data_IF_532939524313
#
_entry.id   IF_532939524313
#
_cell.length_a   1.000
_cell.length_b   1.000
_cell.length_c   1.000
_cell.angle_alpha   90.00
_cell.angle_beta   90.00
_cell.angle_gamma   90.00
#
_symmetry.space_group_name_H-M   'P 1'
#
loop_
_entity.id
_entity.type
_entity.pdbx_description
1 polymer ?
#
# COMPACT_ATOMS: atom_id res chain seq x y z
N UNK A 1 16.46 11.94 5.06
CA UNK A 1 16.78 11.23 3.51
C UNK A 1 15.83 10.19 3.09
N UNK A 2 15.26 10.45 2.50
CA UNK A 2 13.94 9.26 1.59
C UNK A 2 14.83 8.05 1.60
N UNK A 3 14.06 6.82 1.76
CA UNK A 3 14.49 5.48 0.84
C UNK A 3 14.33 6.41 -0.65
N UNK A 4 15.34 6.02 -0.93
CA UNK A 4 15.04 5.83 -2.74
C UNK A 4 15.64 3.92 -3.41
N UNK A 5 13.95 4.14 -4.07
CA UNK A 5 14.13 2.59 -5.01
C UNK A 5 14.94 2.92 -6.44
N UNK A 6 16.25 2.37 -6.26
CA UNK A 6 16.53 2.53 -7.13
C UNK A 6 17.23 1.25 -8.08
N UNK A 7 17.10 1.12 -9.39
CA UNK A 7 17.72 0.22 -9.89
C UNK A 7 19.27 -0.84 -9.94
N UNK A 8 19.00 -1.78 -9.56
CA UNK A 8 20.24 -2.24 -9.61
C UNK A 8 21.02 -2.72 -10.59
N UNK A 9 22.80 -2.72 -10.40
CA UNK A 9 23.25 -2.54 -11.34
C UNK A 9 23.68 -4.17 -11.45
N UNK A 10 23.77 -3.78 -12.83
CA UNK A 10 24.11 -5.72 -13.56
C UNK A 10 25.49 -5.93 -13.64
N UNK A 11 26.10 -5.86 -12.41
CA UNK A 11 28.00 -6.15 -11.96
C UNK A 11 26.83 -7.16 -10.83
N UNK A 12 28.12 -8.31 -10.93
CA UNK A 12 28.37 -9.63 -9.73
C UNK A 12 28.07 -8.54 -8.56
N UNK A 13 28.86 -7.60 -7.70
CA UNK A 13 28.90 -7.02 -6.46
C UNK A 13 27.51 -6.67 -6.51
N UNK A 14 27.06 -6.05 -7.30
CA UNK A 14 25.55 -5.36 -6.80
C UNK A 14 24.26 -6.46 -7.05
N UNK A 15 24.89 -7.54 -7.68
CA UNK A 15 23.23 -8.58 -7.47
C UNK A 15 23.58 -9.41 -6.31
N UNK A 16 24.99 -9.55 -5.40
CA UNK A 16 24.90 -9.90 -4.58
C UNK A 16 24.05 -9.59 -3.05
N UNK A 17 24.60 -8.38 -3.86
CA UNK A 17 23.63 -7.67 -2.00
C UNK A 17 22.20 -7.87 -2.53
N UNK A 18 21.85 -7.27 -3.79
CA UNK A 18 20.03 -7.18 -4.08
C UNK A 18 19.83 -8.63 -3.83
N UNK A 19 20.41 -9.75 -4.55
CA UNK A 19 19.67 -11.05 -4.07
C UNK A 19 19.30 -11.57 -2.95
N UNK A 20 20.33 -11.49 -1.74
CA UNK A 20 20.06 -11.21 -0.33
C UNK A 20 19.21 -10.58 0.21
N UNK A 21 19.67 -9.64 -0.25
CA UNK A 21 18.12 -8.40 0.48
C UNK A 21 16.54 -8.48 -0.08
N UNK A 22 16.66 -7.91 -1.36
CA UNK A 22 15.53 -8.24 -2.07
C UNK A 22 15.45 -9.01 -3.42
N UNK A 23 15.45 -10.22 -2.82
CA UNK A 23 15.41 -11.11 -4.10
C UNK A 23 14.20 -10.83 -5.13
N UNK A 24 14.73 -11.51 -6.61
CA UNK A 24 13.68 -11.03 -7.11
C UNK A 24 13.34 -9.78 -7.62
N UNK A 25 13.78 -8.91 -7.17
CA UNK A 25 13.57 -7.51 -7.36
C UNK A 25 14.31 -6.83 -8.49
N UNK A 26 13.98 -6.14 -9.10
CA UNK A 26 14.95 -5.47 -9.90
C UNK A 26 15.43 -3.71 -9.49
N UNK A 27 14.58 -3.22 -8.21
CA UNK A 27 14.76 -1.90 -7.84
C UNK A 27 15.53 -2.90 -5.99
N UNK A 28 16.60 -1.77 -5.42
CA UNK A 28 16.81 -1.84 -4.10
C UNK A 28 16.41 -0.31 -3.58
N UNK A 29 15.61 -0.29 -2.43
CA UNK A 29 15.96 0.67 -1.45
C UNK A 29 17.22 0.90 -0.85
N UNK A 30 17.47 2.40 -1.22
CA UNK A 30 19.00 3.05 -0.59
C UNK A 30 18.39 4.02 0.04
N UNK A 31 19.24 4.53 0.98
CA UNK A 31 18.86 5.42 2.23
C UNK A 31 20.78 5.74 2.55
N UNK A 32 20.56 7.38 2.19
CA UNK A 32 22.00 7.87 2.71
C UNK A 32 21.48 8.17 4.25
N UNK A 33 23.34 7.86 4.92
CA UNK A 33 22.95 8.63 6.50
C UNK A 33 22.66 9.76 6.86
N UNK A 34 21.65 10.11 7.30
CA UNK A 34 21.28 11.46 8.00
C UNK A 34 20.96 11.86 9.22
N UNK A 35 21.42 10.98 10.16
CA UNK A 35 21.24 10.96 11.25
C UNK A 35 22.78 11.02 12.25
N UNK A 36 23.24 11.79 13.39
CA UNK A 36 24.68 11.77 14.47
C UNK A 36 24.47 10.28 14.55
N UNK A 37 23.78 8.93 14.44
CA UNK A 37 24.03 7.47 15.06
C UNK A 37 24.33 7.27 13.76
N UNK A 38 23.59 7.40 12.57
CA UNK A 38 24.35 6.51 11.01
C UNK A 38 25.66 7.24 11.25
N UNK A 39 26.02 8.25 11.15
CA UNK A 39 27.41 8.48 11.01
C UNK A 39 28.75 8.18 12.26
N UNK A 40 27.87 7.85 13.28
CA UNK A 40 28.71 7.32 14.20
C UNK A 40 29.09 5.77 14.08
N UNK A 41 27.75 5.52 13.35
CA UNK A 41 27.85 3.48 13.20
C UNK A 41 28.91 3.30 11.73
N UNK A 42 29.07 4.31 10.91
CA UNK A 42 29.68 3.83 9.96
C UNK A 42 31.17 4.92 9.91
N UNK A 43 31.66 5.39 10.88
CA UNK A 43 33.11 5.69 11.27
C UNK A 43 33.70 4.52 11.67
N UNK A 44 35.17 4.86 12.13
CA UNK A 44 36.49 4.06 11.79
C UNK A 44 36.07 4.19 13.01
N UNK A 45 36.51 3.38 13.70
CA UNK A 45 36.82 3.36 15.95
C UNK A 45 38.11 2.48 16.02
N UNK A 46 39.09 3.23 17.07
CA UNK A 46 40.15 2.34 17.21
C UNK A 46 39.79 0.88 17.82
N UNK A 47 38.69 0.51 18.58
CA UNK A 47 38.26 -0.78 18.94
C UNK A 47 38.09 -1.60 17.67
N UNK A 48 37.54 -0.82 17.14
CA UNK A 48 37.02 -2.14 15.69
C UNK A 48 38.28 -2.75 15.00
N UNK A 49 38.61 -3.88 15.06
CA UNK A 49 40.10 -4.74 14.31
C UNK A 49 39.38 -4.66 13.30
N UNK A 50 38.06 -4.65 12.22
CA UNK A 50 37.64 -5.17 10.85
C UNK A 50 37.37 -3.87 10.45
N UNK A 51 37.58 -2.56 11.22
CA UNK A 51 36.98 -1.32 10.12
C UNK A 51 35.31 -1.44 10.34
N UNK A 52 34.79 -0.01 10.30
CA UNK A 52 33.15 0.33 10.30
C UNK A 52 33.12 -1.02 9.29
N UNK A 53 31.07 -0.92 9.55
CA UNK A 53 30.55 -1.41 8.57
C UNK A 53 30.63 -0.57 6.98
N UNK A 54 30.71 -0.85 5.96
CA UNK A 54 30.25 0.35 4.56
C UNK A 54 28.71 0.30 4.32
N UNK A 55 28.21 -0.82 4.79
CA UNK A 55 26.91 -1.14 4.37
C UNK A 55 26.07 -1.50 5.59
N UNK A 56 25.14 -0.86 5.51
CA UNK A 56 23.76 -1.62 6.62
C UNK A 56 22.54 -2.18 6.28
N UNK A 57 22.10 -3.27 6.23
CA UNK A 57 20.71 -3.50 6.03
C UNK A 57 20.00 -2.96 6.92
N UNK A 58 19.23 -2.04 6.85
CA UNK A 58 18.38 -1.39 7.57
C UNK A 58 16.60 -1.64 7.56
N UNK A 59 15.98 -1.98 8.91
CA UNK A 59 14.66 -2.17 8.54
C UNK A 59 13.93 -1.68 10.17
N UNK A 60 12.50 -1.52 10.58
CA UNK A 60 12.00 -0.76 11.12
C UNK A 60 12.00 -2.32 12.19
N UNK A 61 11.89 -0.97 13.58
CA UNK A 61 11.99 -2.02 14.79
C UNK A 61 10.68 -2.39 15.12
N UNK A 62 9.97 -3.50 14.53
CA UNK A 62 8.18 -4.04 14.74
C UNK A 62 8.27 -5.44 14.29
N UNK A 63 7.41 -6.18 15.10
CA UNK A 63 6.96 -7.36 14.02
C UNK A 63 6.29 -7.16 13.02
N UNK A 64 6.15 -8.06 12.06
CA UNK A 64 5.23 -8.29 11.05
C UNK A 64 3.90 -7.80 11.45
N UNK A 65 3.40 -6.63 10.71
CA UNK A 65 1.81 -6.32 10.58
C UNK A 65 1.45 -5.35 12.15
N UNK A 66 2.67 -4.86 12.81
CA UNK A 66 2.56 -4.43 14.23
C UNK A 66 3.34 -2.90 14.18
N UNK A 67 3.03 -2.11 14.53
CA UNK A 67 3.17 -0.63 14.65
C UNK A 67 4.52 -0.62 15.03
N UNK A 68 5.56 0.54 15.14
CA UNK A 68 6.81 0.69 15.56
C UNK A 68 6.70 0.50 16.66
N UNK A 69 7.60 -0.42 17.41
CA UNK A 69 8.05 0.03 18.67
C UNK A 69 8.63 1.54 19.37
N UNK A 70 8.10 2.09 20.36
CA UNK A 70 8.60 3.38 20.26
C UNK A 70 8.70 3.71 21.87
N UNK A 71 9.23 2.47 22.95
CA UNK A 71 9.84 2.33 24.12
C UNK A 71 10.34 1.43 24.23
N UNK A 72 11.87 1.68 24.57
CA UNK A 72 13.12 1.03 24.63
C UNK A 72 12.28 -0.22 25.27
N UNK A 73 12.06 -0.18 26.55
CA UNK A 73 11.51 -1.69 27.51
C UNK A 73 10.69 -2.72 26.23
N UNK A 74 9.58 -1.49 25.75
CA UNK A 74 8.66 -2.89 24.22
C UNK A 74 9.66 -3.21 23.67
N UNK A 75 10.29 -2.82 23.07
CA UNK A 75 11.22 -3.19 22.10
C UNK A 75 12.21 -4.20 22.52
N UNK A 76 13.17 -4.29 23.69
CA UNK A 76 13.65 -5.32 24.19
C UNK A 76 12.61 -6.91 23.97
N UNK A 77 11.53 -6.21 25.08
CA UNK A 77 10.44 -7.58 25.23
C UNK A 77 10.15 -8.31 23.86
N UNK A 78 9.86 -7.25 22.42
CA UNK A 78 8.99 -7.89 21.66
C UNK A 78 9.81 -8.04 20.55
N UNK A 79 11.53 -7.61 20.00
CA UNK A 79 12.45 -7.74 19.51
C UNK A 79 13.57 -8.61 19.54
N UNK A 80 13.20 -9.49 21.50
CA UNK A 80 14.36 -10.05 21.76
C UNK A 80 14.94 -11.19 21.06
N UNK A 81 13.94 -11.94 20.15
CA UNK A 81 13.92 -12.54 19.77
C UNK A 81 14.92 -12.45 18.22
N UNK A 82 14.84 -11.43 17.96
CA UNK A 82 15.47 -10.86 16.76
C UNK A 82 16.73 -10.29 16.14
N UNK A 83 16.98 -9.53 18.14
CA UNK A 83 17.92 -9.04 18.14
C UNK A 83 18.95 -9.34 18.79
N UNK A 84 20.59 -8.99 18.39
CA UNK A 84 21.56 -9.46 19.35
C UNK A 84 21.71 -8.50 20.40
N UNK A 85 21.71 -7.27 20.15
CA UNK A 85 21.87 -6.07 20.83
C UNK A 85 20.81 -4.50 20.80
N UNK A 86 21.16 -3.83 21.63
CA UNK A 86 20.16 -2.74 21.47
C UNK A 86 21.53 -1.47 22.06
N UNK A 87 20.60 -0.51 20.56
CA UNK A 87 21.17 0.77 21.64
C UNK A 87 20.45 1.57 21.37
N UNK A 88 20.17 2.40 23.20
CA UNK A 88 19.31 3.03 23.41
C UNK A 88 19.43 4.53 23.41
N UNK A 89 18.27 5.40 23.46
CA UNK A 89 18.43 6.81 23.85
C UNK A 89 17.54 7.91 25.09
N UNK A 90 17.73 8.16 25.48
CA UNK A 90 16.66 9.33 26.60
C UNK A 90 15.77 9.66 26.03
N UNK A 91 16.28 9.77 24.74
CA UNK A 91 15.05 11.03 24.20
C UNK A 91 13.81 10.23 23.76
N UNK A 92 12.36 10.57 24.65
CA UNK A 92 11.15 9.87 24.33
C UNK A 92 10.78 10.04 22.65
N UNK A 93 10.49 8.87 21.92
CA UNK A 93 9.37 9.02 20.66
C UNK A 93 8.46 9.15 20.92
N UNK A 94 8.24 10.54 20.36
CA UNK A 94 6.72 11.02 20.62
C UNK A 94 5.74 10.48 19.44
N UNK A 95 6.32 10.37 18.72
CA UNK A 95 5.35 10.03 16.90
C UNK A 95 6.22 9.09 16.61
N UNK A 96 5.70 7.53 16.50
CA UNK A 96 6.48 6.59 15.73
C UNK A 96 6.37 7.23 14.10
N UNK A 97 7.05 6.56 13.21
CA UNK A 97 7.30 7.58 11.86
C UNK A 97 8.22 6.74 11.00
N UNK A 98 7.94 5.88 10.06
CA UNK A 98 8.00 5.54 8.84
C UNK A 98 9.37 6.20 8.67
N UNK A 99 10.28 6.02 7.66
CA UNK A 99 11.05 6.65 6.64
C UNK A 99 10.07 6.71 5.39
N UNK A 100 10.48 7.74 4.52
CA UNK A 100 9.83 7.96 3.24
C UNK A 100 10.43 7.10 2.47
N UNK A 101 9.19 6.48 0.99
CA UNK A 101 9.75 5.89 0.37
C UNK A 101 9.41 6.71 -0.74
N UNK A 102 10.74 7.02 -1.98
CA UNK A 102 10.64 7.50 -3.12
C UNK A 102 11.11 6.98 -4.37
N UNK A 103 10.59 6.71 -5.86
CA UNK A 103 11.24 6.83 -6.85
C UNK A 103 11.12 7.89 -7.85
N UNK A 104 11.90 7.51 -8.94
CA UNK A 104 12.32 8.55 -9.63
C UNK A 104 11.41 8.36 -11.10
N UNK A 105 9.97 8.46 -11.71
CA UNK A 105 9.83 7.89 -13.13
C UNK A 105 9.84 9.16 -14.00
N UNK A 106 9.95 8.45 -15.38
CA UNK A 106 9.48 9.57 -15.97
C UNK A 106 10.62 11.45 -15.85
N UNK A 107 12.02 10.67 -15.19
CA UNK A 107 12.42 12.51 -14.50
C UNK A 107 12.10 13.07 -13.47
N UNK A 108 10.32 12.47 -13.09
CA UNK A 108 9.83 13.08 -11.86
C UNK A 108 9.85 12.15 -10.22
N UNK A 109 10.20 12.98 -9.31
CA UNK A 109 10.26 12.67 -8.16
C UNK A 109 8.95 11.91 -7.51
N UNK A 110 8.20 10.77 -7.48
CA UNK A 110 7.08 10.54 -7.42
C UNK A 110 7.31 9.70 -5.59
N UNK A 111 6.39 10.12 -5.15
CA UNK A 111 6.73 9.82 -3.48
C UNK A 111 6.03 8.39 -3.56
N UNK A 112 6.05 7.24 -3.16
CA UNK A 112 5.55 5.84 -3.07
C UNK A 112 4.84 5.51 -1.54
N UNK A 113 6.20 6.19 -0.39
CA UNK A 113 5.52 6.34 1.02
C UNK A 113 5.68 7.86 1.39
N UNK A 114 4.37 8.67 1.93
CA UNK A 114 4.73 9.79 2.81
C UNK A 114 4.77 9.31 3.85
N UNK A 115 6.02 9.85 4.50
CA UNK A 115 6.18 9.83 6.21
C UNK A 115 7.12 10.87 6.73
N UNK A 116 8.55 10.43 7.26
CA UNK A 116 9.36 11.31 7.50
C UNK A 116 10.09 12.37 6.55
N UNK A 117 9.85 14.06 6.85
CA UNK A 117 10.14 14.63 5.88
C UNK A 117 9.10 15.28 5.26
N UNK A 118 7.71 14.20 4.48
CA UNK A 118 6.87 14.85 4.18
C UNK A 118 5.62 15.19 4.76
N UNK A 119 5.14 14.19 5.97
CA UNK A 119 4.29 15.04 6.74
C UNK A 119 4.64 15.30 8.12
N UNK A 120 4.10 16.03 8.20
CA UNK A 120 2.60 16.71 8.13
C UNK A 120 2.74 18.06 7.06
N UNK A 121 4.00 18.21 6.30
CA UNK A 121 3.66 19.62 5.52
C UNK A 121 2.55 19.41 4.50
N UNK A 122 1.51 20.36 4.64
CA UNK A 122 0.14 20.82 4.25
C UNK A 122 0.18 20.67 2.56
N UNK A 123 -0.68 19.51 1.87
CA UNK A 123 -0.97 19.84 0.63
C UNK A 123 -1.96 20.67 0.37
N UNK A 124 -1.81 21.90 -0.90
CA UNK A 124 -2.84 22.06 -1.07
C UNK A 124 -4.25 21.70 -1.67
N UNK A 125 -5.36 22.19 -1.33
CA UNK A 125 -6.48 21.43 -2.13
C UNK A 125 -7.63 22.37 -3.53
N UNK A 126 -7.80 21.65 -4.27
CA UNK A 126 -7.87 22.65 -5.10
C UNK A 126 -9.58 23.29 -5.07
N UNK A 127 -10.54 22.88 -3.89
CA UNK A 127 -11.31 23.63 -3.79
C UNK A 127 -11.58 23.90 -2.36
N UNK A 128 -12.31 25.14 -1.57
CA UNK A 128 -12.56 25.13 -0.01
C UNK A 128 -13.36 23.80 -0.02
N UNK A 129 -13.11 23.42 1.64
CA UNK A 129 -13.21 22.32 2.24
C UNK A 129 -13.64 22.80 3.86
N UNK A 130 -14.90 22.13 4.77
CA UNK A 130 -14.62 22.68 5.66
C UNK A 130 -14.07 21.99 6.45
N UNK A 131 -13.79 22.39 7.89
CA UNK A 131 -12.87 21.22 8.76
C UNK A 131 -13.62 19.78 9.00
N UNK A 132 -12.53 19.02 8.06
CA UNK A 132 -12.51 17.83 7.81
C UNK A 132 -11.31 16.21 7.96
N UNK A 133 -12.13 15.48 8.77
CA UNK A 133 -10.97 14.34 9.09
C UNK A 133 -11.27 13.15 8.21
N UNK A 134 -10.47 13.44 7.39
CA UNK A 134 -10.21 11.60 6.46
C UNK A 134 -9.45 10.96 6.65
N UNK A 135 -10.06 9.56 6.94
CA UNK A 135 -9.54 8.17 7.77
C UNK A 135 -9.54 7.51 6.67
N UNK A 136 -9.82 7.75 5.89
CA UNK A 136 -9.51 6.62 4.69
C UNK A 136 -9.69 4.93 4.80
N UNK A 137 -9.18 3.96 4.00
CA UNK A 137 -9.34 2.68 4.00
C UNK A 137 -8.43 2.05 5.43
N UNK A 138 -8.36 0.51 5.08
CA UNK A 138 -8.01 -0.09 6.02
C UNK A 138 -6.04 -0.28 6.27
N UNK A 139 -6.22 -0.68 4.70
CA UNK A 139 -4.62 -1.01 4.35
C UNK A 139 -3.66 0.24 4.18
N UNK A 140 -2.62 0.31 4.85
CA UNK A 140 -1.67 1.60 4.41
C UNK A 140 -1.97 2.70 4.48
N UNK A 141 -2.85 2.88 5.85
CA UNK A 141 -3.51 3.90 6.04
C UNK A 141 -2.65 5.23 6.82
N UNK A 142 -3.42 6.14 6.22
CA UNK A 142 -2.97 8.03 6.68
C UNK A 142 -4.34 8.25 7.03
N UNK A 143 -4.64 9.49 7.53
CA UNK A 143 -5.36 10.52 8.01
C UNK A 143 -4.96 11.89 7.73
N UNK A 144 -5.88 12.51 7.06
CA UNK A 144 -6.02 13.84 6.79
C UNK A 144 -6.46 14.64 7.41
N UNK A 145 -6.06 15.65 8.01
CA UNK A 145 -7.29 16.79 8.46
C UNK A 145 -7.18 17.79 7.47
N UNK A 146 -8.32 18.49 7.02
CA UNK A 146 -8.15 19.34 6.43
C UNK A 146 -9.10 20.43 6.83
N UNK A 147 -8.79 22.25 6.03
CA UNK A 147 -9.61 22.69 6.38
C UNK A 147 -8.94 24.14 5.58
N UNK A 148 -10.72 24.80 4.75
CA UNK A 148 -10.35 25.65 3.62
C UNK A 148 -9.71 25.39 2.54
N UNK A 149 -8.61 25.57 1.93
CA UNK A 149 -7.89 24.98 0.86
C UNK A 149 -6.33 24.27 1.59
N UNK A 150 -6.49 23.76 2.77
CA UNK A 150 -4.99 23.07 3.26
C UNK A 150 -5.40 21.45 3.69
N UNK A 151 -5.14 20.33 3.24
CA UNK A 151 -4.81 19.36 4.06
C UNK A 151 -3.37 18.70 4.46
N UNK A 152 -3.96 18.37 5.95
CA UNK A 152 -2.20 18.18 6.70
C UNK A 152 -2.53 16.94 6.65
N UNK A 153 -1.78 15.82 5.79
CA UNK A 153 -1.67 14.19 5.91
C UNK A 153 -0.39 13.60 6.84
N UNK A 154 -1.28 12.88 7.78
CA UNK A 154 -0.25 12.06 8.44
C UNK A 154 0.68 11.39 8.21
N UNK A 155 1.77 10.94 8.75
CA UNK A 155 2.77 9.96 8.22
C UNK A 155 1.69 8.56 7.80
N UNK A 156 2.59 7.80 7.40
CA UNK A 156 2.30 5.89 7.31
C UNK A 156 1.62 5.45 8.42
N UNK A 157 0.97 4.83 8.78
CA UNK A 157 0.51 4.20 10.09
C UNK A 157 0.68 2.31 9.99
N UNK A 158 0.76 2.41 9.14
CA UNK A 158 0.52 0.66 8.52
C UNK A 158 -1.29 -0.14 8.42
N UNK A 159 -1.18 -1.39 8.61
CA UNK A 159 -2.20 -1.68 8.25
C UNK A 159 -3.43 -1.84 9.62
N UNK A 160 -4.45 -0.89 9.53
CA UNK A 160 -5.51 -0.49 10.79
C UNK A 160 -6.23 -1.77 10.87
N UNK A 161 -5.52 -3.13 11.06
CA UNK A 161 -6.36 -4.43 11.53
C UNK A 161 -6.14 -4.66 12.84
N UNK A 162 -5.32 -4.32 13.43
CA UNK A 162 -5.12 -4.31 15.12
C UNK A 162 -5.68 -3.55 16.09
N UNK A 163 -6.01 -3.69 17.37
CA UNK A 163 -6.46 -2.46 18.31
C UNK A 163 -5.06 -1.53 18.70
N UNK A 164 -3.73 -2.10 18.51
CA UNK A 164 -2.38 -1.27 18.70
C UNK A 164 -2.61 -0.10 17.24
N UNK A 165 -3.20 -0.53 16.05
CA UNK A 165 -2.90 0.42 14.61
C UNK A 165 -3.96 1.01 14.78
N UNK A 166 -5.39 0.85 15.73
CA UNK A 166 -6.40 2.04 16.18
C UNK A 166 -5.98 2.66 17.42
N UNK A 167 -5.09 2.59 17.91
CA UNK A 167 -4.65 3.04 19.12
C UNK A 167 -3.41 4.63 18.88
N UNK A 168 -2.72 3.71 17.76
CA UNK A 168 -1.78 4.30 16.65
C UNK A 168 -2.48 5.63 15.98
N UNK A 169 -3.72 5.40 15.38
CA UNK A 169 -4.32 6.04 14.85
C UNK A 169 -5.09 6.85 15.38
N UNK A 170 -6.01 6.78 16.43
CA UNK A 170 -6.31 7.68 17.53
C UNK A 170 -5.70 8.77 18.23
N UNK A 171 -3.93 8.28 18.34
CA UNK A 171 -3.17 9.14 18.88
C UNK A 171 -2.80 9.82 17.65
N UNK A 172 -2.75 9.91 16.20
CA UNK A 172 -2.02 10.25 15.14
C UNK A 172 -2.71 11.57 14.88
N UNK A 173 -4.45 11.22 15.17
CA UNK A 173 -5.49 12.60 14.95
C UNK A 173 -5.42 13.43 15.89
N UNK A 174 -5.11 13.18 17.19
CA UNK A 174 -5.00 13.94 18.10
C UNK A 174 -3.69 15.21 18.42
N UNK A 175 -2.14 14.40 17.53
CA UNK A 175 -1.33 14.94 17.44
C UNK A 175 -1.81 15.85 16.44
N UNK A 176 -2.48 15.38 14.96
CA UNK A 176 -2.69 16.48 13.75
C UNK A 176 -3.66 17.44 14.12
N UNK A 177 -4.61 16.86 15.04
CA UNK A 177 -5.50 18.20 15.57
C UNK A 177 -4.41 19.04 16.36
N UNK A 178 -3.76 19.28 17.20
CA UNK A 178 -3.00 20.14 18.01
C UNK A 178 -2.34 20.59 16.89
N UNK A 179 -0.96 20.36 16.11
CA UNK A 179 -0.32 20.84 15.45
C UNK A 179 -1.21 21.83 13.86
N UNK A 180 -2.77 21.19 13.43
CA UNK A 180 -3.21 22.16 12.29
C UNK A 180 -4.12 22.97 13.08
N UNK A 181 -4.07 22.83 14.37
CA UNK A 181 -5.78 23.84 15.30
C UNK A 181 -7.06 23.50 14.29
N UNK A 182 -7.02 22.56 13.80
CA UNK A 182 -8.55 22.04 13.03
C UNK A 182 -9.24 20.58 14.28
N UNK A 183 -10.36 21.19 13.82
CA UNK A 183 -11.28 21.11 14.68
C UNK A 183 -12.21 20.12 13.61
N UNK A 184 -12.36 18.93 13.74
CA UNK A 184 -13.35 18.77 12.30
C UNK A 184 -14.77 18.46 12.72
N UNK A 185 -15.69 19.03 11.61
CA UNK A 185 -17.07 18.91 11.46
C UNK A 185 -17.90 17.96 10.61
N UNK A 186 -16.81 17.61 9.97
CA UNK A 186 -17.07 16.08 8.84
C UNK A 186 -15.88 15.44 9.17
N UNK A 187 -16.38 14.21 9.32
CA UNK A 187 -15.60 12.75 9.37
C UNK A 187 -15.52 11.98 8.00
N UNK A 188 -15.02 11.57 7.56
CA UNK A 188 -14.71 11.13 5.94
C UNK A 188 -14.16 9.46 6.34
N UNK A 189 -15.01 8.92 5.67
CA UNK A 189 -14.20 7.72 5.70
C UNK A 189 -14.84 6.45 4.17
N UNK A 190 -14.33 5.22 4.80
CA UNK A 190 -14.36 4.21 3.02
C UNK A 190 -15.55 3.54 3.89
N UNK A 191 -16.10 2.97 2.59
CA UNK A 191 -17.53 2.60 2.44
C UNK A 191 -17.57 1.31 2.83
N UNK A 192 -16.24 0.41 3.36
CA UNK A 192 -15.90 -0.98 3.22
C UNK A 192 -17.04 -1.14 4.71
N UNK A 193 -17.65 -1.90 5.14
CA UNK A 193 -18.66 -2.38 6.11
C UNK A 193 -17.35 -2.77 7.20
N UNK A 194 -16.69 -3.75 7.11
CA UNK A 194 -15.86 -4.56 8.05
C UNK A 194 -14.47 -3.83 8.35
N UNK A 195 -14.37 -2.70 7.80
CA UNK A 195 -12.88 -2.08 8.16
C UNK A 195 -12.85 -1.18 9.76
N UNK A 196 -11.78 -1.53 10.37
CA UNK A 196 -11.68 -1.19 11.57
C UNK A 196 -11.34 0.68 11.77
N UNK A 197 -11.19 0.76 10.49
CA UNK A 197 -10.99 2.32 10.54
C UNK A 197 -12.26 3.27 10.31
N UNK A 198 -13.10 2.56 9.48
CA UNK A 198 -14.37 2.81 9.77
C UNK A 198 -15.61 3.07 10.30
N UNK A 199 -15.24 2.24 11.29
CA UNK A 199 -15.98 1.67 12.54
C UNK A 199 -15.59 2.71 13.61
N UNK A 200 -14.31 2.92 13.96
CA UNK A 200 -13.53 3.98 14.80
C UNK A 200 -13.96 5.51 14.39
N UNK A 201 -13.97 6.64 12.87
CA UNK A 201 -14.58 7.00 11.72
C UNK A 201 -15.64 7.40 12.75
N UNK A 202 -17.08 6.64 12.56
CA UNK A 202 -18.08 6.43 13.23
C UNK A 202 -18.61 6.98 14.38
N UNK A 203 -17.71 6.19 15.45
CA UNK A 203 -17.57 6.46 16.90
C UNK A 203 -16.99 7.74 17.27
N UNK A 204 -15.59 8.35 16.44
CA UNK A 204 -15.21 9.59 16.67
C UNK A 204 -16.08 10.48 16.36
N UNK A 205 -17.23 10.65 14.78
CA UNK A 205 -17.77 11.30 14.48
C UNK A 205 -19.03 11.22 15.87
N UNK A 206 -19.51 9.83 16.10
CA UNK A 206 -20.85 10.68 17.04
C UNK A 206 -20.25 11.30 18.57
N UNK A 207 -19.04 10.74 18.95
CA UNK A 207 -18.58 11.46 19.96
C UNK A 207 -18.15 13.06 19.94
N UNK A 208 -18.09 13.65 18.94
CA UNK A 208 -17.44 14.85 18.43
C UNK A 208 -19.01 15.75 17.95
N UNK A 209 -19.80 14.97 17.90
CA UNK A 209 -20.91 15.52 17.24
C UNK A 209 -20.48 15.93 15.50
N UNK A 210 -20.04 15.66 14.77
CA UNK A 210 -19.32 15.61 13.08
C UNK A 210 -20.33 15.01 12.55
N UNK A 211 -20.31 15.55 11.59
CA UNK A 211 -21.04 14.57 10.39
C UNK A 211 -20.35 13.92 9.33
N UNK A 212 -20.71 12.24 9.67
CA UNK A 212 -19.78 11.22 8.80
C UNK A 212 -20.48 10.72 7.44
N UNK A 213 -19.64 11.40 6.81
CA UNK A 213 -19.47 10.74 5.15
C UNK A 213 -18.71 9.59 4.87
N UNK A 214 -19.45 8.73 4.07
CA UNK A 214 -18.59 7.36 3.38
C UNK A 214 -18.46 7.60 1.96
N UNK A 215 -17.46 7.16 1.85
CA UNK A 215 -16.90 7.96 0.48
C UNK A 215 -16.89 6.14 -0.14
N UNK A 216 -17.02 5.65 -1.71
CA UNK A 216 -16.44 5.11 -2.40
C UNK A 216 -14.93 4.67 -2.58
N UNK A 217 -14.64 3.93 -2.21
CA UNK A 217 -12.87 3.51 -2.82
C UNK A 217 -12.39 4.03 -4.12
N UNK A 218 -13.06 3.46 -5.03
CA UNK A 218 -12.31 4.55 -6.63
C UNK A 218 -12.67 5.58 -6.40
N UNK A 219 -13.59 6.31 -6.17
CA UNK A 219 -14.20 7.60 -6.00
C UNK A 219 -13.12 8.40 -5.80
N UNK A 220 -12.63 7.56 -4.21
CA UNK A 220 -11.60 8.52 -3.62
C UNK A 220 -10.03 8.41 -4.46
N UNK A 221 -9.44 7.72 -4.66
CA UNK A 221 -8.59 7.24 -5.75
C UNK A 221 -9.24 8.29 -6.91
N UNK A 222 -10.13 8.11 -7.56
CA UNK A 222 -10.03 9.87 -8.40
C UNK A 222 -10.50 11.05 -8.15
N UNK A 223 -10.89 11.07 -6.66
CA UNK A 223 -10.92 11.96 -6.41
C UNK A 223 -9.18 13.17 -5.49
N UNK A 224 -8.43 11.91 -5.53
CA UNK A 224 -7.05 12.14 -5.07
C UNK A 224 -6.32 12.67 -6.34
N UNK A 225 -6.25 11.71 -7.65
CA UNK A 225 -5.77 12.17 -8.97
C UNK A 225 -6.31 13.59 -9.29
N UNK A 226 -7.47 13.60 -9.25
CA UNK A 226 -8.02 15.22 -9.67
C UNK A 226 -7.54 16.49 -8.81
N UNK A 227 -6.83 16.24 -7.15
CA UNK A 227 -6.94 17.62 -6.20
C UNK A 227 -5.37 17.53 -6.75
N UNK A 228 -4.57 16.09 -6.96
CA UNK A 228 -3.21 16.16 -7.10
C UNK A 228 -2.66 17.23 -8.42
N UNK A 229 -3.70 17.14 -9.65
CA UNK A 229 -3.87 17.75 -10.99
C UNK A 229 -4.61 18.99 -10.60
N UNK A 230 -4.90 19.10 -9.13
CA UNK A 230 -5.89 20.53 -9.20
C UNK A 230 -7.00 21.13 -10.58
N UNK A 231 -7.45 19.81 -10.64
CA UNK A 231 -8.91 19.57 -11.98
C UNK A 231 -9.71 20.40 -11.34
N UNK A 232 -10.66 21.12 -12.28
CA UNK A 232 -11.82 22.01 -11.78
C UNK A 232 -12.73 21.09 -11.18
N UNK A 233 -13.67 21.94 -10.57
CA UNK A 233 -14.67 20.86 -9.77
C UNK A 233 -15.90 20.97 -10.56
N UNK A 234 -16.00 21.17 -11.20
CA UNK A 234 -17.11 21.11 -11.94
C UNK A 234 -17.05 20.06 -13.02
N UNK A 235 -15.90 20.07 -13.77
CA UNK A 235 -15.29 19.04 -14.98
C UNK A 235 -15.68 17.94 -14.66
N UNK A 236 -16.07 16.86 -15.51
CA UNK A 236 -16.25 15.42 -15.15
C UNK A 236 -15.15 14.94 -16.27
N UNK A 237 -14.52 14.26 -15.47
CA UNK A 237 -13.74 13.17 -16.25
C UNK A 237 -13.91 11.93 -16.15
N UNK A 238 -13.01 10.87 -17.35
CA UNK A 238 -13.27 9.34 -17.37
C UNK A 238 -12.11 8.75 -16.53
N UNK A 239 -12.29 8.56 -15.12
CA UNK A 239 -11.22 7.68 -14.46
C UNK A 239 -11.47 6.67 -14.91
N UNK A 240 -9.99 5.93 -14.94
CA UNK A 240 -9.43 4.52 -15.22
C UNK A 240 -8.50 4.48 -13.87
N UNK A 241 -9.89 3.29 -12.91
CA UNK A 241 -8.89 2.85 -11.52
C UNK A 241 -8.59 2.14 -11.89
N UNK A 242 -7.01 1.57 -11.12
CA UNK A 242 -6.61 0.09 -11.12
C UNK A 242 -6.30 -0.40 -9.42
N UNK A 243 -6.56 -1.52 -8.79
CA UNK A 243 -6.74 -1.32 -7.71
C UNK A 243 -6.39 -2.89 -7.33
N UNK A 244 -5.56 -3.64 -6.22
CA UNK A 244 -5.93 -4.70 -5.62
C UNK A 244 -6.82 -5.16 -5.06
N UNK A 245 -8.14 -3.96 -4.29
CA UNK A 245 -8.88 -4.86 -3.72
C UNK A 245 -9.93 -3.17 -2.84
N UNK A 246 -10.84 -3.09 -3.38
CA UNK A 246 -11.85 -1.93 -3.24
C UNK A 246 -13.13 -2.79 -3.18
N UNK A 247 -13.89 -1.92 -2.15
CA UNK A 247 -15.44 -2.37 -1.77
C UNK A 247 -16.45 -1.70 -3.15
N UNK A 248 -16.92 -2.57 -3.91
CA UNK A 248 -18.01 -2.11 -4.75
C UNK A 248 -19.27 -2.10 -4.00
N UNK A 249 -19.81 -1.15 -4.63
CA UNK A 249 -21.33 -0.79 -3.61
C UNK A 249 -22.16 -1.16 -4.69
N UNK A 250 -21.97 -2.79 -5.00
CA UNK A 250 -22.40 -3.51 -5.36
C UNK A 250 -22.03 -4.93 -4.96
N UNK A 251 -21.49 -4.70 -3.34
CA UNK A 251 -20.53 -5.74 -2.57
C UNK A 251 -19.73 -6.46 -3.46
N UNK A 252 -19.22 -6.53 -4.73
CA UNK A 252 -18.17 -6.95 -5.40
C UNK A 252 -17.08 -6.59 -4.81
N UNK A 253 -16.05 -7.19 -5.35
CA UNK A 253 -14.28 -6.68 -4.94
C UNK A 253 -14.04 -5.79 -6.46
N UNK A 254 -14.09 -4.74 -6.49
CA UNK A 254 -13.64 -4.01 -7.20
C UNK A 254 -12.05 -3.63 -7.53
N UNK A 255 -11.46 -3.34 -8.51
CA UNK A 255 -10.20 -2.92 -8.97
C UNK A 255 -9.37 -2.75 -10.66
N UNK A 256 -10.65 -2.79 -11.32
CA UNK A 256 -10.64 -2.81 -12.94
C UNK A 256 -11.91 -2.04 -13.37
N UNK A 257 -11.81 -0.66 -12.60
CA UNK A 257 -13.20 0.42 -12.84
C UNK A 257 -12.86 1.52 -14.11
N UNK A 258 -13.88 1.54 -14.86
CA UNK A 258 -14.06 2.94 -15.66
C UNK A 258 -15.13 3.69 -14.78
N UNK A 259 -14.79 5.08 -14.17
CA UNK A 259 -15.93 5.94 -13.73
C UNK A 259 -15.76 7.11 -13.97
N UNK A 260 -17.39 7.49 -14.11
CA UNK A 260 -17.01 8.57 -15.48
C UNK A 260 -17.89 9.86 -14.08
N UNK A 261 -17.45 11.30 -13.66
CA UNK A 261 -17.44 11.93 -12.82
C UNK A 261 -16.90 12.85 -12.43
N UNK A 262 -16.77 13.75 -11.20
CA UNK A 262 -16.12 14.60 -10.44
C UNK A 262 -15.53 14.23 -9.02
N UNK A 263 -15.25 15.38 -8.47
CA UNK A 263 -15.32 15.15 -6.91
C UNK A 263 -16.36 14.87 -6.05
N UNK A 264 -17.42 15.65 -6.75
CA UNK A 264 -19.01 15.01 -6.11
C UNK A 264 -19.39 14.19 -6.03
N UNK A 265 -19.83 13.64 -7.31
CA UNK A 265 -20.18 12.11 -7.98
C UNK A 265 -19.50 11.66 -9.00
N UNK A 266 -19.52 9.81 -8.84
CA UNK A 266 -18.92 9.48 -9.71
C UNK A 266 -20.26 7.88 -10.61
N UNK A 267 -20.62 8.05 -11.67
CA UNK A 267 -21.02 6.57 -12.25
C UNK A 267 -20.25 5.94 -12.78
N UNK A 268 -19.74 4.57 -12.31
CA UNK A 268 -19.47 3.11 -12.80
C UNK A 268 -19.69 3.23 -14.53
N UNK A 269 -18.74 3.25 -15.58
CA UNK A 269 -19.49 3.20 -16.86
C UNK A 269 -18.96 2.13 -17.21
N UNK A 270 -18.00 1.22 -17.01
CA UNK A 270 -17.48 0.49 -17.42
C UNK A 270 -16.50 -0.19 -16.08
N UNK A 271 -16.25 -1.59 -16.62
CA UNK A 271 -15.26 -2.68 -15.40
C UNK A 271 -14.67 -3.76 -16.50
N UNK A 272 -13.73 -4.35 -16.36
CA UNK A 272 -12.87 -5.19 -16.45
C UNK A 272 -14.33 -6.62 -16.41
N UNK A 273 -14.05 -7.83 -16.68
CA UNK A 273 -14.57 -9.04 -17.05
C UNK A 273 -14.79 -9.17 -15.24
N UNK A 274 -15.96 -9.67 -15.00
CA UNK A 274 -15.50 -10.18 -13.20
C UNK A 274 -15.32 -11.92 -13.27
N UNK A 275 -14.45 -11.64 -12.83
CA UNK A 275 -14.19 -13.65 -12.08
C UNK A 275 -14.42 -13.49 -10.42
N UNK A 276 -14.68 -14.92 -10.45
CA UNK A 276 -14.91 -15.30 -9.46
C UNK A 276 -13.64 -15.49 -8.24
N UNK A 277 -13.45 -15.41 -7.44
CA UNK A 277 -12.15 -15.10 -6.35
C UNK A 277 -12.86 -16.56 -5.36
N UNK A 278 -11.62 -17.27 -5.85
CA UNK A 278 -12.30 -18.83 -4.73
C UNK A 278 -11.75 -17.78 -3.16
N UNK A 279 -12.43 -18.16 -1.86
CA UNK A 279 -11.70 -18.17 -0.51
C UNK A 279 -11.53 -16.78 -0.45
N UNK A 280 -12.16 -16.08 -1.30
CA UNK A 280 -12.33 -14.12 -0.87
C UNK A 280 -10.63 -13.52 -0.57
N UNK A 281 -10.42 -13.11 0.45
CA UNK A 281 -8.76 -12.44 0.84
C UNK A 281 -7.72 -13.64 0.74
N UNK A 282 -8.59 -14.48 1.44
CA UNK A 282 -7.19 -15.68 1.06
C UNK A 282 -6.67 -16.23 0.01
N UNK A 283 -7.67 -16.10 -0.78
CA UNK A 283 -6.71 -15.98 -2.81
C UNK A 283 -5.70 -15.36 -2.53
N UNK A 284 -5.69 -13.95 -2.14
CA UNK A 284 -4.61 -13.19 -2.68
C UNK A 284 -3.01 -13.49 -2.50
N UNK A 285 -2.90 -14.96 -1.18
CA UNK A 285 -2.05 -15.29 -1.06
C UNK A 285 -1.66 -16.88 -2.02
N UNK A 286 -2.55 -16.45 -2.45
CA UNK A 286 -2.11 -17.58 -3.10
C UNK A 286 -2.67 -17.52 -5.24
N UNK A 287 -1.55 -17.10 -5.60
CA UNK A 287 -1.72 -17.05 -6.73
C UNK A 287 -2.53 -17.71 -8.22
N UNK A 288 -1.58 -18.86 -7.96
CA UNK A 288 -2.22 -20.00 -8.37
C UNK A 288 -3.68 -20.47 -8.57
N UNK A 289 -4.38 -20.49 -7.44
CA UNK A 289 -5.65 -20.32 -7.44
C UNK A 289 -6.25 -18.90 -8.40
N UNK A 290 -5.63 -18.01 -8.29
CA UNK A 290 -6.47 -16.95 -9.27
C UNK A 290 -6.81 -17.25 -10.38
N UNK A 291 -5.34 -17.54 -10.83
CA UNK A 291 -4.84 -18.32 -12.40
C UNK A 291 -5.88 -19.44 -12.75
N UNK A 292 -6.08 -20.00 -11.83
CA UNK A 292 -7.38 -21.40 -12.46
C UNK A 292 -8.82 -20.45 -12.56
N UNK A 293 -9.05 -19.80 -11.63
CA UNK A 293 -10.19 -19.18 -11.83
C UNK A 293 -9.94 -18.30 -12.80
N UNK A 294 -9.46 -17.48 -13.46
CA UNK A 294 -9.29 -16.94 -14.42
C UNK A 294 -9.57 -17.81 -15.94
N UNK A 295 -8.27 -19.04 -15.59
CA UNK A 295 -8.69 -20.16 -16.83
C UNK A 295 -10.20 -20.58 -17.12
N UNK A 296 -10.97 -20.50 -15.99
CA UNK A 296 -12.17 -21.24 -15.82
C UNK A 296 -13.23 -20.30 -16.31
N UNK A 297 -12.86 -19.24 -15.80
CA UNK A 297 -14.02 -17.92 -16.64
C UNK A 297 -13.72 -17.70 -17.96
N UNK A 298 -12.46 -17.91 -18.76
CA UNK A 298 -12.18 -18.04 -20.05
C UNK A 298 -12.67 -19.21 -20.71
N UNK A 299 -13.41 -20.00 -19.93
CA UNK A 299 -13.60 -21.44 -20.40
C UNK A 299 -12.40 -22.36 -21.22
N UNK A 300 -11.33 -22.07 -20.61
CA UNK A 300 -10.05 -22.79 -20.92
C UNK A 300 -9.57 -23.93 -20.24
N UNK A 301 -9.48 -24.98 -20.42
CA UNK A 301 -8.76 -26.15 -19.74
C UNK A 301 -7.58 -25.70 -18.70
N UNK A 302 -7.80 -26.23 -17.48
CA UNK A 302 -6.46 -26.48 -16.44
C UNK A 302 -5.28 -27.61 -17.01
N UNK A 303 -4.62 -27.32 -18.00
CA UNK A 303 -3.66 -28.20 -18.69
C UNK A 303 -2.21 -28.19 -17.37
N UNK A 304 -2.00 -29.45 -17.29
CA UNK A 304 -0.99 -29.72 -16.38
C UNK A 304 0.01 -29.14 -16.44
N UNK A 305 0.40 -28.99 -17.40
CA UNK A 305 1.74 -28.28 -18.13
C UNK A 305 1.77 -26.84 -17.70
N UNK A 306 0.83 -26.27 -17.22
CA UNK A 306 0.93 -24.95 -16.94
C UNK A 306 1.31 -24.52 -15.13
N UNK A 307 2.20 -23.88 -15.16
CA UNK A 307 3.04 -23.82 -14.02
C UNK A 307 1.58 -23.97 -12.68
N UNK A 308 0.88 -22.85 -12.97
CA UNK A 308 0.28 -22.14 -11.78
C UNK A 308 -1.06 -23.56 -11.61
N UNK A 309 -1.09 -24.29 -12.65
CA UNK A 309 -2.13 -26.00 -12.30
C UNK A 309 -1.05 -26.75 -12.02
N UNK A 310 -0.17 -27.07 -12.48
CA UNK A 310 0.89 -27.85 -11.40
C UNK A 310 1.31 -27.57 -9.98
N UNK A 311 1.15 -26.07 -9.57
CA UNK A 311 1.26 -25.68 -8.19
C UNK A 311 0.14 -26.25 -7.35
N UNK A 312 -1.14 -26.31 -7.81
CA UNK A 312 -2.02 -26.88 -7.18
C UNK A 312 -2.13 -28.31 -6.71
N UNK A 313 -2.63 -28.52 -5.78
CA UNK A 313 -3.09 -30.25 -5.58
C UNK A 313 -4.19 -30.40 -6.50
N UNK A 314 -4.32 -31.94 -6.55
CA UNK A 314 -5.25 -32.51 -7.91
C UNK A 314 -6.66 -32.65 -6.19
N UNK A 315 -6.75 -33.05 -5.38
CA UNK A 315 -7.76 -32.31 -4.51
C UNK A 315 -7.97 -31.52 -4.96
N UNK A 316 -7.87 -29.95 -4.07
CA UNK A 316 -7.47 -28.84 -4.06
C UNK A 316 -8.16 -28.40 -5.65
N UNK A 317 -7.86 -29.21 -6.48
CA UNK A 317 -8.61 -28.15 -8.16
C UNK A 317 -9.80 -28.83 -8.22
N UNK A 318 -10.15 -30.03 -7.74
CA UNK A 318 -11.18 -30.95 -7.52
C UNK A 318 -12.29 -29.87 -6.81
N UNK A 319 -12.08 -29.25 -5.58
CA UNK A 319 -12.38 -28.17 -5.03
C UNK A 319 -12.83 -27.14 -5.54
N UNK A 320 -11.93 -26.28 -5.39
CA UNK A 320 -11.93 -25.08 -6.34
C UNK A 320 -13.04 -25.23 -8.08
N UNK A 321 -12.67 -26.49 -8.51
CA UNK A 321 -13.57 -26.79 -9.57
C UNK A 321 -15.61 -26.64 -8.96
N UNK A 322 -15.70 -26.99 -7.95
CA UNK A 322 -16.72 -26.83 -7.21
C UNK A 322 -17.15 -25.66 -6.47
N UNK A 323 -16.25 -24.87 -6.18
CA UNK A 323 -16.74 -23.42 -6.32
C UNK A 323 -16.85 -22.43 -6.79
N UNK A 324 -16.39 -22.80 -8.16
CA UNK A 324 -16.28 -22.04 -8.97
C UNK A 324 -17.48 -22.07 -10.03
N UNK A 325 -18.12 -23.45 -9.78
CA UNK A 325 -19.31 -23.99 -10.60
C UNK A 325 -20.46 -23.53 -9.58
N UNK A 326 -20.63 -23.68 -8.55
CA UNK A 326 -21.33 -23.34 -7.78
C UNK A 326 -21.27 -22.30 -7.29
N UNK A 327 -20.42 -20.86 -7.03
CA UNK A 327 -20.08 -20.02 -6.71
C UNK A 327 -20.15 -19.47 -5.16
N UNK A 328 -20.49 -21.16 -4.20
CA UNK A 328 -19.59 -20.87 -3.45
C UNK A 328 -18.97 -20.91 -2.78
N UNK A 329 -18.78 -19.84 -2.00
CA UNK A 329 -17.23 -19.34 -1.05
C UNK A 329 -16.42 -19.05 -2.25
N UNK A 330 -16.96 -18.20 -3.17
CA UNK A 330 -16.40 -17.10 -4.11
C UNK A 330 -17.11 -15.87 -4.15
N UNK A 331 -16.22 -14.41 -4.29
CA UNK A 331 -16.68 -13.16 -4.42
C UNK A 331 -16.18 -12.73 -5.96
N UNK A 332 -17.11 -12.10 -6.85
CA UNK A 332 -16.51 -11.98 -8.11
C UNK A 332 -15.86 -11.01 -7.87
N UNK A 333 -14.97 -10.46 -8.23
CA UNK A 333 -14.07 -9.65 -8.50
C UNK A 333 -13.75 -8.73 -10.28
N UNK A 334 -13.46 -7.69 -10.13
CA UNK A 334 -13.07 -6.94 -11.28
C UNK A 334 -11.24 -6.54 -11.15
N UNK A 335 -10.93 -6.90 -10.35
CA UNK A 335 -9.23 -6.40 -9.67
C UNK A 335 -8.53 -6.20 -11.07
N UNK A 336 -7.91 -5.84 -11.05
CA UNK A 336 -6.47 -5.87 -12.07
C UNK A 336 -5.64 -6.31 -11.36
N UNK A 337 -4.87 -6.15 -10.02
CA UNK A 337 -4.17 -6.36 -8.91
C UNK A 337 -4.42 -8.21 -9.17
N UNK A 338 -5.49 -8.85 -9.14
CA UNK A 338 -6.03 -10.43 -9.09
C UNK A 338 -5.49 -10.62 -10.37
N UNK A 339 -5.70 -9.87 -11.64
CA UNK A 339 -5.26 -10.04 -12.82
C UNK A 339 -3.62 -10.84 -12.68
N UNK A 340 -3.21 -9.40 -12.49
CA UNK A 340 -1.55 -9.69 -12.49
C UNK A 340 -0.86 -10.71 -11.44
N UNK A 341 -1.64 -10.96 -10.40
CA UNK A 341 -1.59 -12.68 -9.88
C UNK A 341 -1.64 -13.14 -10.61
N UNK A 342 -3.00 -13.95 -11.43
CA UNK A 342 -3.07 -14.69 -12.32
C UNK A 342 -2.10 -15.09 -13.25
N UNK A 343 -1.51 -13.86 -13.92
CA UNK A 343 -0.20 -13.53 -14.82
C UNK A 343 0.55 -14.18 -14.57
N UNK A 344 1.50 -13.24 -12.95
CA UNK A 344 2.82 -14.14 -12.93
C UNK A 344 2.32 -15.74 -12.11
N UNK A 345 1.61 -16.11 -11.97
CA UNK A 345 1.50 -17.33 -11.84
C UNK A 345 1.30 -18.49 -13.12
N UNK A 346 0.90 -17.99 -13.92
CA UNK A 346 0.80 -18.66 -14.75
C UNK A 346 2.10 -18.68 -15.33
N UNK A 347 2.92 -17.68 -15.86
CA UNK A 347 4.38 -17.41 -16.53
C UNK A 347 5.20 -18.21 -15.01
N UNK A 348 4.54 -18.73 -14.27
CA UNK A 348 5.49 -19.44 -13.32
C UNK A 348 6.53 -18.61 -12.57
N UNK A 349 6.23 -17.32 -12.12
CA UNK A 349 6.91 -16.28 -11.26
C UNK A 349 6.85 -16.45 -9.88
N UNK A 350 5.70 -16.57 -9.64
CA UNK A 350 5.00 -15.95 -8.29
C UNK A 350 3.65 -17.29 -8.04
N UNK A 351 3.80 -18.41 -7.20
CA UNK A 351 2.50 -19.54 -6.93
C UNK A 351 1.74 -18.96 -5.53
N UNK A 352 2.93 -19.02 -4.88
CA UNK A 352 1.95 -18.60 -3.41
C UNK A 352 2.80 -17.17 -3.08
N UNK A 353 2.20 -16.35 -2.42
CA UNK A 353 2.58 -14.93 -2.23
C UNK A 353 2.76 -15.11 -0.70
N UNK A 354 4.41 -14.06 -0.20
CA UNK A 354 4.60 -14.23 1.55
C UNK A 354 4.14 -12.78 1.94
N UNK A 355 3.88 -11.70 1.08
CA UNK A 355 3.70 -10.27 1.11
C UNK A 355 2.65 -9.74 0.12
N UNK A 356 2.17 -8.41 0.39
CA UNK A 356 1.60 -8.05 -0.08
C UNK A 356 2.11 -7.92 -1.44
N UNK A 357 1.06 -7.74 -2.78
CA UNK A 357 0.98 -7.69 -4.00
C UNK A 357 2.65 -8.32 -4.76
N UNK A 358 3.73 -9.43 -3.17
CA UNK A 358 4.58 -10.02 -4.18
C UNK A 358 4.54 -10.25 -5.85
N UNK A 359 3.18 -11.03 -6.69
CA UNK A 359 3.25 -11.95 -7.59
C UNK A 359 3.29 -10.27 -8.59
N UNK A 360 2.70 -9.30 -8.66
CA UNK A 360 2.73 -8.12 -9.34
C UNK A 360 4.34 -7.90 -9.12
N UNK A 361 4.75 -7.38 -8.40
CA UNK A 361 5.90 -6.54 -7.64
C UNK A 361 7.43 -7.75 -8.74
N UNK A 362 6.85 -8.92 -8.59
CA UNK A 362 8.15 -9.93 -9.31
C UNK A 362 7.83 -10.08 -11.05
N UNK A 363 6.43 -9.63 -11.38
CA UNK A 363 6.16 -9.99 -12.63
C UNK A 363 6.85 -8.83 -13.45
N UNK A 364 6.72 -7.73 -12.41
CA UNK A 364 7.21 -6.39 -13.28
C UNK A 364 8.53 -6.33 -12.87
N UNK A 365 9.16 -7.03 -12.16
CA UNK A 365 10.69 -6.97 -12.21
C UNK A 365 11.04 -8.09 -13.47
N UNK A 366 10.66 -8.74 -14.05
CA UNK A 366 10.52 -10.12 -14.78
C UNK A 366 10.50 -8.68 -15.99
N UNK A 367 9.69 -7.80 -16.45
CA UNK A 367 9.63 -7.29 -17.42
C UNK A 367 10.56 -6.19 -17.61
N UNK A 368 11.39 -5.70 -16.90
CA UNK A 368 12.21 -4.84 -16.88
C UNK A 368 12.32 -3.86 -17.05
N UNK A 369 12.95 -2.45 -17.52
CA UNK A 369 12.58 -1.20 -18.30
C UNK A 369 12.20 -1.00 -19.38
N UNK A 370 10.56 -0.66 -19.00
CA UNK A 370 10.07 -0.79 -20.91
C UNK A 370 10.98 0.10 -21.67
N UNK A 371 11.33 0.15 -23.03
CA UNK A 371 11.73 0.53 -24.12
C UNK A 371 10.68 1.82 -24.06
N UNK A 372 11.42 3.12 -24.06
CA UNK A 372 10.98 4.47 -23.65
C UNK A 372 10.17 4.50 -25.03
N UNK A 373 9.13 4.80 -24.53
CA UNK A 373 7.87 4.66 -25.25
C UNK A 373 8.27 6.00 -26.42
N UNK A 374 8.62 5.84 -27.58
CA UNK A 374 9.16 6.34 -28.62
C UNK A 374 8.09 6.86 -28.97
N UNK A 375 7.32 8.17 -28.76
CA UNK A 375 6.07 8.88 -28.56
C UNK A 375 6.38 10.60 -27.87
N UNK A 376 5.84 11.20 -28.23
CA UNK A 376 5.90 12.77 -28.30
C UNK A 376 4.18 12.14 -27.12
N UNK A 377 3.69 12.60 -26.14
CA UNK A 377 2.66 12.63 -25.33
C UNK A 377 2.41 14.45 -25.52
N UNK A 378 1.37 14.33 -27.06
CA UNK A 378 1.09 15.89 -27.27
C UNK A 378 0.77 16.49 -26.16
N UNK A 379 1.41 17.76 -25.99
CA UNK A 379 1.26 18.85 -24.73
C UNK A 379 -0.23 19.22 -25.20
N UNK A 380 -0.79 18.81 -23.43
CA UNK A 380 -2.83 18.80 -23.28
C UNK A 380 -2.76 20.55 -22.34
#
# INVERSE_FOLDING_TARGET
APIVLAPTRDDEQARSIADAVAPGQSTLGVMLPYSGVHHLLLRPHPDLADGPAQVLVMTSGNLADEPLCTDPDEAERRLAGLADGWLHHDREIHVACDDSVVQVVGGGLQPVRRSRGYAPVPVPLPAEVPPTLAVGGELKATVCLADGHRGWMSQHLGDVSTIEALDLLARTVDVLRRQSRVDPEVVVADQHPGYLSRRWAAEYAASEGARLVLVQHHHAHLGSLLAEHRWPADEPVLGVTFDGTGYGSDGSIWGGEFLLGSYAEVRRVGHLAPVQLPGGDAAVRHPARIALAHLHAAGLPWDPSLPAVAAVAPTERTLLTGMLRSGTGCVPTTSVGRLFDAVSALLGICQQADYEAQAAIELEAVVGTPPALAGEIPDM
#
